data_IF_630188685898
#
_entry.id   IF_630188685898
#
_cell.length_a   1.000
_cell.length_b   1.000
_cell.length_c   1.000
_cell.angle_alpha   90.00
_cell.angle_beta   90.00
_cell.angle_gamma   90.00
#
_symmetry.space_group_name_H-M   'P 1'
#
loop_
_entity.id
_entity.type
_entity.pdbx_description
1 polymer ?
#
# COMPACT_ATOMS: atom_id res chain seq x y z
N UNK A 1 12.46 13.58 5.34
CA UNK A 1 10.77 13.79 4.67
C UNK A 1 10.72 12.28 4.06
N UNK A 2 9.48 12.00 5.01
CA UNK A 2 9.16 10.33 4.55
C UNK A 2 9.24 10.04 3.34
N UNK A 3 9.48 8.91 2.66
CA UNK A 3 9.28 8.23 1.32
C UNK A 3 8.23 7.49 1.63
N UNK A 4 7.41 7.84 0.38
CA UNK A 4 6.13 7.00 -0.46
C UNK A 4 6.08 6.03 -0.74
N UNK A 5 5.28 4.65 -0.89
CA UNK A 5 5.54 3.56 -1.95
C UNK A 5 3.87 4.27 -2.46
N UNK A 6 4.04 3.99 -4.17
CA UNK A 6 2.71 4.14 -4.93
C UNK A 6 2.78 2.82 -5.47
N UNK A 7 1.88 2.05 -5.68
CA UNK A 7 1.38 0.76 -6.39
C UNK A 7 -0.30 0.35 -7.17
N UNK A 8 -0.04 0.41 -8.39
CA UNK A 8 -1.08 0.47 -9.11
C UNK A 8 -2.06 -1.21 -8.50
N UNK A 9 -3.54 -0.70 -8.34
CA UNK A 9 -4.13 -1.67 -7.86
C UNK A 9 -5.01 -2.30 -9.20
N UNK A 10 -4.72 -3.97 -10.13
CA UNK A 10 -5.31 -3.90 -10.72
C UNK A 10 -6.16 -5.60 -10.77
N UNK A 11 -7.22 -5.70 -11.17
CA UNK A 11 -8.03 -6.53 -11.36
C UNK A 11 -9.29 -6.16 -10.16
N UNK A 12 -9.79 -4.96 -9.50
CA UNK A 12 -10.19 -4.25 -8.37
C UNK A 12 -10.75 -3.22 -9.05
N UNK A 13 -11.94 -2.49 -9.15
CA UNK A 13 -11.96 -1.52 -9.81
C UNK A 13 -12.73 -0.18 -8.74
N UNK A 14 -12.75 -0.65 -7.57
CA UNK A 14 -13.67 0.59 -6.44
C UNK A 14 -12.62 -0.22 -5.10
N UNK A 15 -12.87 0.92 -4.47
CA UNK A 15 -11.79 0.38 -2.79
C UNK A 15 -12.75 -0.56 -1.77
N UNK A 16 -13.96 -0.33 -2.31
CA UNK A 16 -15.03 -1.45 -1.56
C UNK A 16 -14.63 -2.81 -1.94
N UNK A 17 -14.79 -3.44 -3.35
CA UNK A 17 -14.16 -4.54 -3.84
C UNK A 17 -12.82 -4.82 -3.11
N UNK A 18 -11.51 -3.76 -3.10
CA UNK A 18 -10.57 -4.06 -2.39
C UNK A 18 -10.58 -4.73 -0.94
N UNK A 19 -11.69 -4.03 -0.15
CA UNK A 19 -12.22 -4.17 1.21
C UNK A 19 -12.24 -5.48 1.08
N UNK A 20 -13.28 -5.79 0.64
CA UNK A 20 -14.20 -7.61 0.20
C UNK A 20 -13.35 -8.67 0.09
N UNK A 21 -11.63 -8.44 -0.29
CA UNK A 21 -10.78 -9.45 -0.52
C UNK A 21 -10.05 -9.23 0.57
N UNK A 22 -9.75 -8.64 1.45
CA UNK A 22 -8.76 -8.30 2.35
C UNK A 22 -9.75 -9.26 4.13
N UNK A 23 -10.91 -8.82 3.49
CA UNK A 23 -11.82 -9.95 4.64
C UNK A 23 -11.44 -9.75 6.10
N UNK A 24 -10.96 -8.89 6.60
CA UNK A 24 -10.38 -8.69 7.76
C UNK A 24 -10.24 -7.37 8.60
N UNK A 25 -9.96 -7.50 9.70
CA UNK A 25 -9.83 -5.97 10.46
C UNK A 25 -8.64 -6.16 11.15
N UNK A 26 -7.94 -7.39 10.23
CA UNK A 26 -5.71 -7.24 10.84
C UNK A 26 -5.37 -6.09 9.85
N UNK A 27 -4.28 -5.70 10.40
CA UNK A 27 -3.25 -4.74 9.24
C UNK A 27 -3.27 -5.24 8.09
N UNK A 28 -3.50 -4.60 6.89
CA UNK A 28 -3.76 -5.32 5.77
C UNK A 28 -1.73 -5.61 5.09
N UNK A 29 -1.49 -6.90 5.00
CA UNK A 29 0.31 -7.55 4.17
C UNK A 29 0.34 -7.21 2.92
N UNK A 30 1.21 -6.51 2.40
CA UNK A 30 1.32 -6.37 1.05
C UNK A 30 2.58 -6.97 0.56
N UNK A 31 2.79 -8.21 -0.29
CA UNK A 31 3.75 -8.84 -0.63
C UNK A 31 4.17 -8.14 -1.89
N UNK A 32 5.36 -8.07 -1.79
CA UNK A 32 6.09 -7.28 -3.29
C UNK A 32 7.23 -7.96 -3.56
N UNK A 33 7.42 -8.69 -5.25
CA UNK A 33 8.39 -8.90 -5.51
C UNK A 33 9.45 -8.26 -5.35
N UNK A 34 9.97 -7.09 -5.19
CA UNK A 34 11.21 -6.27 -4.99
C UNK A 34 11.03 -5.89 -3.39
N UNK A 35 12.31 -5.81 -2.59
CA UNK A 35 12.57 -5.05 -1.64
C UNK A 35 12.77 -3.99 -1.42
N UNK A 36 12.33 -2.62 -1.12
CA UNK A 36 12.71 -1.40 -0.84
C UNK A 36 14.19 -1.20 -0.47
N UNK A 37 14.84 0.02 -1.23
CA UNK A 37 16.33 0.03 -1.27
C UNK A 37 16.47 1.02 -0.04
N UNK A 38 14.97 1.91 0.22
CA UNK A 38 15.73 2.85 1.50
C UNK A 38 14.71 2.37 2.38
N UNK A 39 14.38 1.60 2.93
CA UNK A 39 13.73 1.12 4.31
C UNK A 39 13.78 2.23 5.11
N UNK A 40 14.78 2.75 5.73
CA UNK A 40 14.53 3.09 6.74
C UNK A 40 14.01 4.72 6.47
N UNK A 41 14.11 5.68 5.45
CA UNK A 41 12.99 6.43 5.20
C UNK A 41 11.52 5.96 4.42
N UNK A 42 11.33 4.95 4.19
CA UNK A 42 9.75 4.44 4.25
C UNK A 42 9.18 4.17 5.58
N UNK A 43 9.83 3.78 6.59
CA UNK A 43 9.66 3.51 8.10
C UNK A 43 9.69 4.96 8.80
N UNK A 44 10.26 5.66 8.26
CA UNK A 44 10.47 7.19 8.84
C UNK A 44 8.65 7.89 8.63
N UNK A 45 7.71 7.23 8.97
CA UNK A 45 6.48 7.55 8.43
C UNK A 45 5.93 7.56 7.05
N UNK A 46 6.52 6.79 6.37
CA UNK A 46 6.03 6.58 4.77
C UNK A 46 4.74 5.93 4.82
N UNK A 47 4.25 5.87 3.52
CA UNK A 47 3.01 5.27 3.50
C UNK A 47 2.81 4.53 2.16
N UNK A 48 1.74 3.82 1.70
CA UNK A 48 1.73 3.25 0.68
C UNK A 48 0.01 3.74 0.11
N UNK A 49 0.43 4.48 -1.07
CA UNK A 49 -0.72 5.01 -1.95
C UNK A 49 -1.33 3.92 -2.95
N UNK A 50 -2.45 3.39 -2.92
CA UNK A 50 -2.91 3.07 -4.39
C UNK A 50 -3.54 3.60 -5.20
N UNK A 51 -3.11 3.27 -6.38
CA UNK A 51 -3.70 3.95 -7.84
C UNK A 51 -4.61 2.72 -8.15
N UNK A 52 -5.83 3.30 -8.17
CA UNK A 52 -7.07 2.87 -8.88
C UNK A 52 -7.60 3.79 -10.31
N UNK A 53 -7.68 3.30 -11.55
CA UNK A 53 -7.82 4.10 -12.64
C UNK A 53 -7.43 4.98 -13.23
N UNK A 54 -5.84 5.43 -12.75
CA UNK A 54 -5.23 6.68 -12.72
C UNK A 54 -5.08 7.72 -11.45
N UNK A 55 -6.03 7.42 -10.74
CA UNK A 55 -6.37 7.83 -9.07
C UNK A 55 -6.02 7.35 -8.17
N UNK A 56 -5.07 8.34 -7.24
CA UNK A 56 -5.05 7.74 -5.76
C UNK A 56 -6.26 7.97 -4.91
N UNK A 57 -6.52 6.88 -4.62
CA UNK A 57 -7.98 6.58 -3.77
C UNK A 57 -7.95 5.92 -2.15
N UNK A 58 -6.60 5.39 -1.80
CA UNK A 58 -6.34 4.93 -0.68
C UNK A 58 -5.08 5.03 -0.21
N UNK A 59 -5.10 5.27 1.35
CA UNK A 59 -3.70 5.59 1.37
C UNK A 59 -3.66 4.42 2.87
N UNK A 60 -2.32 3.99 3.28
CA UNK A 60 -1.69 3.11 3.98
C UNK A 60 -0.71 3.22 4.96
N UNK A 61 -0.90 3.46 6.02
CA UNK A 61 0.56 3.65 6.76
C UNK A 61 1.66 2.16 6.43
N UNK A 62 2.78 2.36 6.45
CA UNK A 62 3.76 1.73 6.24
C UNK A 62 4.34 1.20 7.71
N UNK A 63 4.14 0.53 8.63
CA UNK A 63 4.18 0.05 10.28
C UNK A 63 5.79 -1.14 10.26
N UNK A 64 6.18 -2.03 9.25
CA UNK A 64 6.66 -3.09 8.65
C UNK A 64 6.93 -3.11 7.68
N UNK A 65 8.56 -3.83 7.51
CA UNK A 65 8.72 -4.73 6.13
C UNK A 65 10.02 -5.61 6.66
N UNK A 66 9.16 -6.50 6.16
CA UNK A 66 10.31 -7.74 6.74
C UNK A 66 10.70 -8.64 4.98
#
# INVERSE_FOLDING_TARGET
MALHIIKLVVGCDTIEDLLAWHGSGEPWIMHTRMTPKRIDEVLDGGSLYRVFKGQVLCRQKILAID
#
